data_IF_038184433210
#
_entry.id   IF_038184433210
#
_cell.length_a   1.000
_cell.length_b   1.000
_cell.length_c   1.000
_cell.angle_alpha   90.00
_cell.angle_beta   90.00
_cell.angle_gamma   90.00
#
_symmetry.space_group_name_H-M   'P 1'
#
loop_
_entity.id
_entity.type
_entity.pdbx_description
1 polymer ?
#
# COMPACT_ATOMS: atom_id res chain seq x y z
N UNK A 1 15.79 -22.39 -10.37
CA UNK A 1 14.01 -21.90 -9.96
C UNK A 1 14.30 -20.01 -9.80
N UNK A 2 14.32 -19.30 -10.36
CA UNK A 2 14.54 -18.04 -9.90
C UNK A 2 13.43 -17.02 -9.86
N UNK A 3 13.65 -17.14 -8.53
CA UNK A 3 12.76 -16.09 -7.40
C UNK A 3 13.07 -14.50 -8.02
N UNK A 4 12.41 -14.32 -9.12
CA UNK A 4 13.08 -12.37 -9.48
C UNK A 4 11.49 -11.65 -8.33
N UNK A 5 12.12 -11.18 -7.81
CA UNK A 5 11.40 -9.83 -7.00
C UNK A 5 12.13 -8.98 -7.56
N UNK A 6 11.44 -7.96 -8.09
CA UNK A 6 11.81 -6.45 -8.57
C UNK A 6 11.55 -5.58 -7.13
N UNK A 7 13.41 -5.51 -6.50
CA UNK A 7 13.70 -4.23 -6.13
C UNK A 7 13.29 -3.01 -6.47
N UNK A 8 13.11 -2.96 -7.54
CA UNK A 8 12.50 -1.42 -8.58
C UNK A 8 11.16 -1.15 -8.14
N UNK A 9 10.66 -1.47 -7.57
CA UNK A 9 8.79 -1.19 -6.83
C UNK A 9 9.24 -0.55 -5.77
N UNK A 10 9.77 -0.50 -4.71
CA UNK A 10 10.31 0.72 -3.85
C UNK A 10 10.86 2.27 -4.27
N UNK A 11 10.01 2.93 -4.52
CA UNK A 11 10.51 4.16 -5.02
C UNK A 11 11.14 4.84 -4.32
N UNK A 12 10.95 5.08 -3.35
CA UNK A 12 11.59 5.40 -1.54
C UNK A 12 10.83 4.99 -0.61
N UNK A 13 12.16 4.92 -0.02
CA UNK A 13 12.66 4.08 1.62
C UNK A 13 12.45 5.58 2.60
N UNK A 14 11.57 5.61 4.20
CA UNK A 14 12.08 6.57 4.60
C UNK A 14 11.82 6.45 6.12
N UNK A 15 13.23 6.50 6.50
CA UNK A 15 12.90 6.13 7.96
C UNK A 15 13.19 7.68 8.52
N UNK A 16 12.78 7.87 9.42
CA UNK A 16 12.73 9.33 10.14
C UNK A 16 14.57 9.38 10.88
N UNK A 17 14.67 10.49 10.97
CA UNK A 17 15.88 10.68 12.05
C UNK A 17 15.52 10.46 13.15
N UNK A 18 16.54 10.85 14.33
CA UNK A 18 16.05 10.90 15.45
C UNK A 18 15.07 12.02 15.53
N UNK A 19 13.91 11.61 16.51
CA UNK A 19 12.31 12.54 17.06
C UNK A 19 11.45 11.94 15.89
N UNK A 20 10.15 12.69 15.91
CA UNK A 20 8.89 13.08 15.78
C UNK A 20 9.03 13.48 13.49
N UNK A 21 8.34 12.86 12.94
CA UNK A 21 8.80 13.27 11.43
C UNK A 21 7.51 13.14 10.49
N UNK A 22 7.65 13.93 9.61
CA UNK A 22 6.23 13.91 8.84
C UNK A 22 6.91 12.80 7.52
N UNK A 23 5.85 12.34 7.10
CA UNK A 23 6.14 11.94 5.51
C UNK A 23 5.01 12.02 4.12
N UNK A 24 5.90 12.19 2.93
CA UNK A 24 4.88 12.46 2.04
C UNK A 24 4.58 11.45 1.35
N UNK A 25 2.92 11.04 1.22
CA UNK A 25 2.78 10.34 -0.04
C UNK A 25 2.33 10.69 -0.89
N UNK A 26 2.71 10.67 -2.58
CA UNK A 26 2.17 11.69 -3.12
C UNK A 26 1.95 10.59 -4.67
N UNK A 27 0.24 11.37 -5.07
CA UNK A 27 -0.33 10.39 -5.99
C UNK A 27 0.10 10.97 -7.76
N UNK A 28 1.09 10.57 -8.01
CA UNK A 28 1.62 11.20 -9.50
C UNK A 28 1.07 10.81 -10.88
N UNK A 29 -0.72 10.59 -10.67
CA UNK A 29 -1.21 10.85 -11.72
C UNK A 29 -1.92 11.80 -12.21
N UNK A 30 -1.50 12.16 -13.32
CA UNK A 30 -2.18 14.03 -13.70
C UNK A 30 -3.10 14.18 -13.20
N UNK A 31 -4.19 13.13 -13.66
CA UNK A 31 -5.55 13.27 -13.05
C UNK A 31 -6.26 13.37 -11.36
N UNK A 32 -4.84 12.77 -11.12
CA UNK A 32 -5.16 12.57 -9.33
C UNK A 32 -5.81 14.13 -8.42
N UNK A 33 -6.96 14.36 -7.95
CA UNK A 33 -7.46 15.13 -7.36
C UNK A 33 -6.31 15.25 -5.64
N UNK A 34 -6.04 13.92 -5.16
CA UNK A 34 -5.59 13.83 -4.47
C UNK A 34 -3.93 13.77 -4.76
N UNK A 35 -3.28 15.07 -4.56
CA UNK A 35 -1.91 14.88 -5.43
C UNK A 35 -0.90 14.45 -4.08
N UNK A 36 -1.36 15.09 -2.77
CA UNK A 36 -0.03 14.47 -1.17
C UNK A 36 -0.77 13.91 -0.38
N UNK A 37 -0.63 13.24 0.56
CA UNK A 37 -0.66 13.45 2.00
C UNK A 37 0.11 13.23 2.75
N UNK A 38 -0.01 13.98 3.65
CA UNK A 38 1.29 14.10 4.70
C UNK A 38 0.46 13.44 5.71
N UNK A 39 1.94 12.58 6.22
CA UNK A 39 1.54 11.62 7.31
C UNK A 39 2.31 11.91 8.34
N UNK A 40 1.54 12.52 9.55
CA UNK A 40 2.36 13.67 10.46
C UNK A 40 2.52 12.48 11.73
N UNK A 41 3.44 12.64 12.71
CA UNK A 41 3.49 11.83 13.90
C UNK A 41 4.50 10.43 13.59
N UNK A 42 5.24 9.93 12.49
CA UNK A 42 5.93 9.39 12.11
C UNK A 42 7.30 9.12 13.67
N UNK A 43 7.27 8.03 14.26
CA UNK A 43 8.31 7.84 15.03
C UNK A 43 9.62 7.50 14.40
N UNK A 44 10.46 7.42 15.16
CA UNK A 44 11.69 7.42 14.87
C UNK A 44 12.36 6.11 14.43
N UNK A 45 11.71 4.77 15.37
CA UNK A 45 11.53 3.77 14.33
C UNK A 45 10.39 3.05 13.51
N UNK A 46 9.79 4.39 12.87
CA UNK A 46 8.96 4.15 11.82
C UNK A 46 9.16 4.04 10.58
N UNK A 47 9.09 3.10 9.65
CA UNK A 47 9.29 3.38 8.22
C UNK A 47 8.13 3.14 7.31
N UNK A 48 8.38 4.52 6.44
CA UNK A 48 7.32 4.14 4.97
C UNK A 48 8.05 3.87 3.89
N UNK A 49 7.55 3.06 3.71
CA UNK A 49 8.14 2.57 2.01
C UNK A 49 6.72 2.99 1.04
N UNK A 50 7.33 3.75 -0.07
CA UNK A 50 6.49 3.97 -1.20
C UNK A 50 6.87 3.33 -2.39
N UNK A 51 5.34 2.79 -2.95
CA UNK A 51 5.60 1.71 -3.58
C UNK A 51 5.03 1.94 -5.28
N UNK A 52 5.62 2.21 -6.38
CA UNK A 52 5.62 1.85 -7.59
C UNK A 52 4.72 1.56 -8.33
N UNK A 53 3.65 1.57 -8.74
CA UNK A 53 3.08 0.41 -9.65
C UNK A 53 3.08 1.11 -10.82
N UNK A 54 3.30 2.03 -11.42
CA UNK A 54 3.42 2.48 -12.66
C UNK A 54 4.16 2.22 -14.06
N UNK A 55 5.58 1.38 -12.93
CA UNK A 55 6.65 0.91 -13.83
C UNK A 55 5.93 -0.63 -14.52
N UNK A 56 4.70 -1.05 -13.58
CA UNK A 56 4.43 -2.51 -14.02
C UNK A 56 4.03 -2.27 -15.60
N UNK A 57 3.71 -0.85 -16.25
CA UNK A 57 2.98 -0.65 -17.06
C UNK A 57 3.78 0.21 -18.15
N UNK A 58 4.53 -0.34 -19.05
CA UNK A 58 4.96 0.12 -20.17
C UNK A 58 4.09 0.42 -21.00
N UNK A 59 3.40 1.30 -21.85
CA UNK A 59 3.17 1.78 -23.14
C UNK A 59 4.15 1.21 -24.33
N UNK A 60 3.78 -0.10 -24.77
CA UNK A 60 4.22 0.00 -26.20
C UNK A 60 5.90 -1.44 -26.56
N UNK A 61 5.88 -2.04 -25.58
CA UNK A 61 6.46 -3.36 -25.57
C UNK A 61 5.69 -4.34 -25.80
N UNK A 62 6.15 -5.21 -26.38
CA UNK A 62 5.72 -6.47 -26.97
C UNK A 62 5.88 -7.42 -25.55
N UNK A 63 4.79 -7.82 -24.61
CA UNK A 63 5.01 -8.51 -23.85
C UNK A 63 6.24 -9.42 -23.32
N UNK A 64 6.86 -9.05 -22.16
CA UNK A 64 7.49 -10.24 -21.77
C UNK A 64 7.28 -10.60 -20.17
N UNK A 65 6.95 -9.38 -19.77
CA UNK A 65 6.94 -9.69 -17.99
C UNK A 65 5.78 -8.84 -17.50
N UNK A 66 4.53 -8.86 -17.44
CA UNK A 66 3.61 -8.37 -16.53
C UNK A 66 2.98 -8.70 -15.58
N UNK A 67 4.03 -9.53 -14.75
CA UNK A 67 3.61 -9.78 -13.62
C UNK A 67 4.46 -9.73 -12.47
N UNK A 68 4.17 -9.10 -11.34
CA UNK A 68 4.91 -8.66 -9.99
C UNK A 68 5.62 -10.44 -9.71
N UNK A 69 5.19 -11.47 -10.05
CA UNK A 69 6.19 -12.05 -9.52
C UNK A 69 5.21 -13.49 -9.99
N UNK A 70 5.96 -14.30 -10.81
CA UNK A 70 4.97 -15.23 -11.70
C UNK A 70 4.75 -16.28 -10.67
N UNK A 71 5.00 -16.44 -9.50
CA UNK A 71 4.21 -17.19 -8.00
C UNK A 71 2.56 -16.48 -8.12
N UNK A 72 2.01 -14.98 -8.11
CA UNK A 72 0.80 -14.77 -8.03
C UNK A 72 0.16 -14.89 -9.51
N UNK A 73 -1.01 -15.84 -9.18
CA UNK A 73 -1.60 -16.70 -9.77
C UNK A 73 -1.78 -15.87 -11.37
N UNK A 74 -1.83 -16.98 -12.46
CA UNK A 74 -2.00 -16.59 -13.49
C UNK A 74 -2.99 -16.55 -14.46
N UNK A 75 -4.23 -16.81 -13.59
CA UNK A 75 -5.74 -16.07 -14.17
C UNK A 75 -5.99 -14.65 -14.37
N UNK A 76 -5.20 -13.65 -13.75
CA UNK A 76 -6.04 -12.42 -12.88
C UNK A 76 -4.69 -11.01 -13.92
N UNK A 77 -5.55 -10.14 -15.11
CA UNK A 77 -4.65 -9.79 -15.23
C UNK A 77 -4.41 -8.37 -14.19
N UNK A 78 -5.18 -8.78 -13.68
CA UNK A 78 -5.90 -7.19 -12.56
C UNK A 78 -5.30 -7.65 -11.08
N UNK A 79 -3.87 -8.59 -11.34
CA UNK A 79 -2.70 -9.16 -10.01
C UNK A 79 -1.59 -8.01 -9.64
N UNK A 80 -1.81 -7.30 -10.70
CA UNK A 80 -0.72 -6.78 -10.55
C UNK A 80 -0.32 -4.90 -10.26
N UNK A 81 -1.53 -4.53 -9.56
CA UNK A 81 -1.32 -3.42 -8.53
C UNK A 81 -0.87 -3.26 -7.78
N UNK A 82 0.05 -2.75 -6.98
CA UNK A 82 0.86 -2.77 -5.72
C UNK A 82 0.31 -1.45 -5.21
N UNK A 83 -0.21 -1.26 -3.86
CA UNK A 83 -0.85 -0.52 -3.51
C UNK A 83 0.05 0.98 -3.23
N UNK A 84 -0.32 1.99 -2.99
CA UNK A 84 0.84 3.30 -2.73
C UNK A 84 2.18 3.01 -2.19
N UNK A 85 1.16 2.73 -0.87
CA UNK A 85 2.64 2.84 0.66
C UNK A 85 2.48 1.51 1.17
N UNK A 86 3.76 1.44 1.90
CA UNK A 86 3.53 0.73 3.45
C UNK A 86 4.10 1.16 4.32
N UNK A 87 3.44 1.30 5.77
CA UNK A 87 3.94 1.96 6.53
C UNK A 87 4.51 1.06 7.42
N UNK A 88 5.51 0.46 8.38
CA UNK A 88 5.56 -0.49 8.99
C UNK A 88 6.30 0.26 10.52
N UNK A 89 6.05 -0.46 11.51
CA UNK A 89 6.51 -0.03 13.12
C UNK A 89 7.00 -1.54 13.61
N UNK A 90 7.77 -0.93 14.47
CA UNK A 90 8.15 -2.32 15.56
C UNK A 90 7.92 -1.90 16.30
N UNK A 91 7.05 -2.86 17.65
CA UNK A 91 6.43 -2.64 19.01
C UNK A 91 6.28 -3.94 19.69
N UNK A 92 7.27 -3.83 20.79
CA UNK A 92 7.48 -4.84 21.35
C UNK A 92 7.50 -6.33 21.33
N UNK A 93 8.12 -6.24 20.14
CA UNK A 93 8.64 -7.67 18.95
C UNK A 93 7.88 -7.98 18.17
N UNK A 94 6.66 -7.35 18.23
CA UNK A 94 5.81 -7.36 16.83
C UNK A 94 5.95 -6.31 15.86
N UNK A 95 6.01 -6.66 14.64
CA UNK A 95 6.28 -6.09 13.22
C UNK A 95 4.70 -5.60 13.05
N UNK A 96 4.11 -4.75 12.80
CA UNK A 96 3.08 -4.12 12.06
C UNK A 96 2.70 -3.37 10.53
N UNK A 97 2.83 -3.89 9.91
CA UNK A 97 2.55 -3.31 8.74
C UNK A 97 1.10 -2.92 8.19
N UNK A 98 1.22 -1.66 7.84
CA UNK A 98 -0.43 -0.78 7.20
C UNK A 98 0.06 -0.43 5.61
N UNK A 99 -0.70 -1.35 4.90
CA UNK A 99 -0.68 -1.23 3.82
C UNK A 99 -2.04 -0.06 3.42
N UNK A 100 -1.18 0.87 2.31
CA UNK A 100 -1.93 2.05 2.26
C UNK A 100 -1.97 2.67 0.67
N UNK A 101 -3.23 2.39 0.64
CA UNK A 101 -3.83 2.82 -1.14
C UNK A 101 -4.59 3.98 -1.19
N UNK A 102 -3.99 5.39 -2.47
CA UNK A 102 -4.36 6.61 -2.00
C UNK A 102 -5.52 6.61 -3.41
N UNK A 103 -7.18 7.10 -2.91
CA UNK A 103 -8.03 7.05 -4.06
C UNK A 103 -8.62 8.65 -4.08
N UNK A 104 -8.40 9.07 -5.52
CA UNK A 104 -8.68 10.58 -5.70
C UNK A 104 -10.43 10.87 -6.25
N UNK A 105 -10.97 9.40 -5.97
CA UNK A 105 -11.99 9.05 -6.62
C UNK A 105 -12.87 8.21 -5.34
N UNK A 106 -13.98 8.09 -5.98
CA UNK A 106 -14.54 6.73 -5.14
C UNK A 106 -14.50 5.49 -5.16
N UNK A 107 -13.61 4.95 -4.05
CA UNK A 107 -12.64 3.53 -4.43
C UNK A 107 -14.09 2.34 -4.72
N UNK A 108 -13.64 1.45 -6.07
CA UNK A 108 -14.10 0.01 -5.83
C UNK A 108 -13.10 -0.91 -4.93
N UNK A 109 -14.42 -1.26 -3.98
CA UNK A 109 -13.77 -1.68 -2.46
C UNK A 109 -13.35 -3.16 -2.90
N UNK A 110 -14.15 -4.24 -4.06
CA UNK A 110 -13.34 -5.05 -4.27
C UNK A 110 -12.33 -5.42 -4.81
N UNK A 111 -11.54 -4.42 -5.81
CA UNK A 111 -10.57 -4.04 -6.97
C UNK A 111 -10.02 -3.72 -5.84
N UNK A 112 -9.76 -2.69 -4.51
CA UNK A 112 -9.12 -1.97 -4.14
C UNK A 112 -8.47 -3.16 -2.83
N UNK A 113 -9.37 -4.39 -2.40
CA UNK A 113 -9.49 -5.44 -1.23
C UNK A 113 -7.99 -6.53 -2.44
N UNK A 114 -8.24 -6.55 -3.44
CA UNK A 114 -7.47 -7.04 -4.22
C UNK A 114 -5.75 -7.00 -4.53
N UNK A 115 -5.97 -5.57 -4.68
CA UNK A 115 -4.47 -4.48 -4.64
C UNK A 115 -3.73 -4.59 -3.06
N UNK A 116 -4.63 -4.27 -2.55
CA UNK A 116 -4.00 -4.61 -0.81
C UNK A 116 -3.64 -6.26 -0.67
N UNK A 117 -4.70 -6.85 -1.18
CA UNK A 117 -3.86 -8.42 -1.03
C UNK A 117 -2.75 -8.66 -1.62
N UNK A 118 -2.60 -8.38 -2.72
CA UNK A 118 -1.68 -8.43 -3.53
C UNK A 118 0.03 -7.72 -2.77
N UNK A 119 -0.47 -6.62 -2.52
CA UNK A 119 0.72 -6.08 -1.34
C UNK A 119 1.29 -6.84 -0.15
N UNK A 120 0.34 -7.45 0.66
CA UNK A 120 0.20 -8.38 1.39
C UNK A 120 1.39 -9.19 1.42
N UNK A 121 0.79 -10.01 0.23
CA UNK A 121 1.30 -11.09 -0.53
C UNK A 121 3.11 -10.72 -0.35
N UNK A 122 3.28 -9.99 -1.13
CA UNK A 122 4.40 -9.13 -1.60
C UNK A 122 5.51 -9.07 -0.09
N UNK A 123 4.73 -8.21 1.02
CA UNK A 123 5.51 -7.98 2.12
C UNK A 123 5.53 -9.02 2.70
N UNK A 124 4.62 -9.60 2.70
CA UNK A 124 5.14 -11.30 3.64
C UNK A 124 6.06 -12.43 3.06
N UNK A 125 6.57 -12.02 1.89
CA UNK A 125 7.51 -12.82 0.59
C UNK A 125 8.47 -12.02 1.43
N UNK A 126 8.58 -10.82 1.10
CA UNK A 126 9.91 -9.79 1.57
C UNK A 126 10.43 -10.00 2.92
N UNK A 127 9.33 -9.92 4.06
CA UNK A 127 9.98 -10.85 5.29
C UNK A 127 10.14 -11.82 5.70
N UNK A 128 9.68 -12.41 4.97
CA UNK A 128 10.18 -14.16 5.14
C UNK A 128 11.56 -14.49 4.50
N UNK A 129 12.32 -13.39 3.63
CA UNK A 129 13.82 -13.52 3.24
C UNK A 129 14.41 -13.15 4.37
N UNK A 130 14.07 -12.05 4.98
CA UNK A 130 14.34 -10.85 5.84
C UNK A 130 14.78 -11.96 7.01
N UNK A 131 13.57 -12.86 7.79
CA UNK A 131 13.18 -13.77 8.55
C UNK A 131 14.27 -15.02 8.80
N UNK A 132 14.27 -15.55 6.98
CA UNK A 132 15.57 -16.58 6.51
C UNK A 132 16.91 -16.32 6.84
N UNK A 133 17.55 -15.04 6.41
CA UNK A 133 18.59 -14.44 6.59
C UNK A 133 18.88 -13.90 7.93
N UNK A 134 18.43 -13.63 8.68
CA UNK A 134 18.50 -13.16 10.17
C UNK A 134 17.96 -14.19 11.17
N UNK A 135 17.66 -15.45 11.08
CA UNK A 135 17.11 -16.70 11.25
C UNK A 135 16.25 -16.35 12.87
N UNK A 136 15.21 -15.42 12.46
CA UNK A 136 14.08 -15.30 13.34
C UNK A 136 12.40 -15.50 12.65
N UNK A 137 12.06 -16.02 13.06
CA UNK A 137 10.19 -16.07 13.03
C UNK A 137 9.37 -15.20 13.44
N UNK A 138 9.52 -13.59 12.66
CA UNK A 138 8.38 -12.70 13.17
C UNK A 138 7.92 -12.72 12.45
N UNK A 139 6.69 -12.84 11.67
CA UNK A 139 5.58 -12.73 10.82
C UNK A 139 4.89 -11.46 11.01
N UNK A 140 4.99 -10.72 10.32
CA UNK A 140 3.86 -9.36 9.98
C UNK A 140 2.90 -9.22 10.18
N UNK A 141 2.17 -8.29 11.51
CA UNK A 141 0.54 -8.66 11.00
C UNK A 141 0.64 -6.78 10.57
N UNK A 142 -0.90 -7.55 9.29
CA UNK A 142 -1.27 -6.54 8.53
C UNK A 142 -2.22 -5.64 8.45
N UNK A 143 -2.38 -5.01 8.63
CA UNK A 143 -3.59 -3.70 8.15
C UNK A 143 -3.85 -3.04 6.74
N UNK A 144 -5.01 -2.89 6.45
CA UNK A 144 -5.25 -2.61 4.53
C UNK A 144 -6.00 -1.19 5.16
N UNK A 145 -5.61 -0.46 4.40
CA UNK A 145 -6.12 0.90 4.45
C UNK A 145 -6.52 1.65 2.89
N UNK A 146 -7.32 2.47 2.87
CA UNK A 146 -8.03 3.41 1.62
C UNK A 146 -8.64 4.73 2.55
N UNK A 147 -7.11 5.35 1.80
CA UNK A 147 -7.35 6.84 1.73
C UNK A 147 -7.85 7.42 0.74
N UNK A 148 -8.87 8.49 1.06
CA UNK A 148 -9.81 8.82 -0.07
C UNK A 148 -10.30 10.21 0.11
N UNK A 149 -10.59 11.35 -0.89
CA UNK A 149 -11.14 12.54 -0.60
C UNK A 149 -12.71 12.94 0.12
N UNK A 150 -12.63 13.32 1.25
CA UNK A 150 -13.86 13.35 1.93
C UNK A 150 -15.06 13.95 1.39
N UNK A 151 -16.59 13.18 0.53
CA UNK A 151 -17.59 13.16 0.17
C UNK A 151 -17.34 12.05 -0.95
N UNK A 152 -16.24 11.83 -1.50
CA UNK A 152 -16.41 10.35 -2.69
C UNK A 152 -17.17 9.41 -1.40
N UNK A 153 -17.91 8.55 -1.99
CA UNK A 153 -18.57 7.19 -1.43
C UNK A 153 -18.38 6.09 -1.80
N UNK A 154 -17.27 5.36 -0.97
CA UNK A 154 -16.97 4.20 -1.29
C UNK A 154 -18.08 2.88 -1.92
N UNK A 155 -17.64 2.32 -3.17
CA UNK A 155 -18.55 1.70 -3.76
C UNK A 155 -18.19 -0.07 -3.72
N UNK A 156 -19.46 -0.72 -2.68
CA UNK A 156 -19.07 -2.05 -2.70
C UNK A 156 -19.71 -2.66 -3.95
N UNK A 157 -18.34 -3.34 -4.81
CA UNK A 157 -18.95 -3.77 -5.81
C UNK A 157 -20.39 -4.96 -6.01
N UNK A 158 -21.48 -5.07 -7.22
CA UNK A 158 -22.25 -5.64 -7.02
C UNK A 158 -22.18 -7.09 -7.26
N UNK A 159 -21.53 -7.90 -6.21
CA UNK A 159 -21.89 -9.55 -6.32
C UNK A 159 -22.88 -9.98 -4.41
N UNK A 160 -23.46 -10.52 -4.58
CA UNK A 160 -23.88 -10.71 -3.48
C UNK A 160 -23.10 -12.11 -2.90
N UNK A 161 -22.04 -12.45 -3.07
CA UNK A 161 -21.55 -13.31 -2.24
C UNK A 161 -20.04 -13.48 -2.11
N UNK A 162 -19.67 -12.05 -2.17
CA UNK A 162 -18.27 -11.69 -1.09
C UNK A 162 -18.22 -11.27 0.33
N UNK A 163 -17.51 -11.92 0.99
CA UNK A 163 -16.97 -11.36 2.45
C UNK A 163 -17.44 -9.68 2.71
N UNK A 164 -17.79 -8.38 3.36
CA UNK A 164 -18.44 -7.43 3.29
C UNK A 164 -16.98 -7.03 3.82
N UNK A 165 -16.16 -6.63 2.40
CA UNK A 165 -14.72 -5.91 2.61
C UNK A 165 -14.98 -5.03 3.21
N UNK A 166 -15.76 -4.11 4.10
CA UNK A 166 -15.37 -3.37 4.74
C UNK A 166 -14.96 -3.98 6.17
N UNK A 167 -15.34 -5.45 6.32
CA UNK A 167 -14.36 -5.29 7.48
C UNK A 167 -13.01 -6.06 7.77
N UNK A 168 -12.18 -6.06 6.17
CA UNK A 168 -10.82 -6.14 5.98
C UNK A 168 -10.13 -4.68 5.41
N UNK A 169 -10.83 -3.64 5.07
CA UNK A 169 -10.13 -2.57 4.34
C UNK A 169 -10.68 -1.39 5.19
N UNK A 170 -9.87 -0.52 6.12
CA UNK A 170 -10.11 0.37 7.04
C UNK A 170 -10.63 1.92 6.11
N UNK A 171 -11.46 2.77 5.88
CA UNK A 171 -11.71 3.94 5.06
C UNK A 171 -11.17 4.67 5.45
N UNK A 172 -10.26 5.77 4.94
CA UNK A 172 -10.26 6.91 5.72
C UNK A 172 -10.13 8.21 4.94
N UNK A 173 -11.60 8.98 5.25
CA UNK A 173 -12.20 9.99 4.76
C UNK A 173 -11.46 11.23 4.83
N UNK A 174 -10.39 11.69 3.85
CA UNK A 174 -9.74 13.03 4.11
C UNK A 174 -10.44 14.51 3.67
N UNK A 175 -10.68 15.42 4.46
CA UNK A 175 -9.84 16.77 3.52
C UNK A 175 -9.39 17.35 2.75
N UNK A 176 -9.54 17.44 1.87
CA UNK A 176 -8.15 18.23 0.45
C UNK A 176 -8.29 19.94 0.32
N UNK A 177 -7.29 20.15 0.48
CA UNK A 177 -7.20 21.45 0.24
C UNK A 177 -7.39 22.06 -1.05
N UNK A 178 -7.07 23.06 -1.80
CA UNK A 178 -7.55 23.96 -2.91
C UNK A 178 -6.22 23.36 -3.80
N UNK A 179 -5.20 22.28 -3.16
CA UNK A 179 -4.20 22.14 -4.03
C UNK A 179 -4.05 20.46 -4.12
N UNK A 180 -5.05 19.92 -3.75
CA UNK A 180 -5.02 18.42 -3.09
C UNK A 180 -3.72 18.04 -2.44
N UNK A 181 -3.54 18.35 -1.14
CA UNK A 181 -3.12 18.48 -0.05
C UNK A 181 -4.08 17.60 1.14
N UNK A 182 -3.82 16.59 1.39
CA UNK A 182 -4.36 16.18 3.29
C UNK A 182 -3.58 15.77 3.64
N UNK A 183 -4.15 15.46 4.78
CA UNK A 183 -2.91 14.83 6.15
C UNK A 183 -3.81 13.87 7.08
N UNK A 184 -3.08 12.93 7.46
CA UNK A 184 -3.19 12.10 8.64
C UNK A 184 -2.29 11.82 9.58
N UNK A 185 -2.93 11.00 10.86
CA UNK A 185 -1.69 10.94 11.65
C UNK A 185 -1.48 9.83 11.52
N UNK A 186 -0.17 9.38 12.22
CA UNK A 186 0.78 7.95 12.12
C UNK A 186 -0.18 6.97 13.08
N UNK A 187 -0.55 7.26 14.01
CA UNK A 187 -1.37 6.65 15.21
C UNK A 187 -2.69 6.02 14.50
N UNK A 188 -3.08 6.48 13.63
CA UNK A 188 -4.65 6.46 12.85
C UNK A 188 -4.30 4.76 11.84
N UNK A 189 -3.48 4.13 11.38
CA UNK A 189 -2.68 2.99 11.05
C UNK A 189 -2.48 1.93 11.79
N UNK A 190 -2.86 2.25 13.03
CA UNK A 190 -1.82 1.60 14.33
C UNK A 190 -3.14 0.91 15.25
N UNK A 191 -4.45 1.69 15.46
CA UNK A 191 -5.14 1.40 15.75
C UNK A 191 -6.04 0.17 16.09
#
# INVERSE_FOLDING_TARGET
MKRIIRAELVRSAHRAPDGVHTVFLEESGADARLKRVSVRGVPADGYVIDLDASTCVHRGAAHRFPQFSSHFDRAGVAINKICDAALIMEEANRIRVSLVDLKSTAPNLVETNKQLTNSRYFMSYVWSLLNWRDGEQRPPDFSMHVIMINGAKARVGGARTQPDVRNYVRVHGLTVDRVGHASVRWGDFFT
#
